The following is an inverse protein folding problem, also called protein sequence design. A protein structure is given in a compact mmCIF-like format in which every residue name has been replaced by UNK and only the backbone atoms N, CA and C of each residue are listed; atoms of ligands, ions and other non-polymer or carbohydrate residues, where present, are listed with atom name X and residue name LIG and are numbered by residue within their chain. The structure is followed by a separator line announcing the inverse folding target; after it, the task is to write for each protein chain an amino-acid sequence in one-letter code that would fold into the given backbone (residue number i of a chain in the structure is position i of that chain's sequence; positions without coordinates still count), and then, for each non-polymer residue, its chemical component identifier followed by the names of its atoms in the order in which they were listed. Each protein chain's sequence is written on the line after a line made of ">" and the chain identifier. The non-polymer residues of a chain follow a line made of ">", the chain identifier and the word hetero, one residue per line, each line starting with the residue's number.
data_IF_904942839692
#
_entry.id   IF_904942839692
#
_cell.length_a   1.000
_cell.length_b   1.000
_cell.length_c   1.000
_cell.angle_alpha   90.00
_cell.angle_beta   90.00
_cell.angle_gamma   90.00
#
_symmetry.space_group_name_H-M   'P 1'
#
loop_
_entity.id
_entity.type
_entity.pdbx_description
1 polymer ?
#
# COMPACT_ATOMS: atom_id res chain seq x y z
N UNK A 1 -9.04 44.01 21.42
CA UNK A 1 -8.52 43.18 20.62
C UNK A 1 -9.59 43.32 19.63
N UNK A 2 -9.52 43.25 18.13
CA UNK A 2 -10.66 43.30 16.98
C UNK A 2 -9.95 41.85 16.46
N UNK A 3 -10.69 40.72 16.51
CA UNK A 3 -10.33 39.85 15.15
C UNK A 3 -10.85 39.99 14.15
N UNK A 4 -10.26 39.70 12.79
CA UNK A 4 -10.78 39.35 11.67
C UNK A 4 -11.95 38.63 11.47
N UNK A 5 -13.03 38.80 10.44
CA UNK A 5 -14.01 37.96 10.43
C UNK A 5 -13.76 36.11 10.57
N UNK A 6 -12.68 36.39 9.59
CA UNK A 6 -12.48 34.51 9.02
C UNK A 6 -11.88 33.73 10.28
N UNK A 7 -11.07 34.90 11.42
CA UNK A 7 -10.45 34.34 12.57
C UNK A 7 -11.76 33.78 13.89
N UNK A 8 -13.10 34.99 13.58
CA UNK A 8 -14.01 34.80 14.35
C UNK A 8 -14.66 33.75 14.14
N UNK A 9 -14.52 33.02 12.71
CA UNK A 9 -15.61 32.63 12.15
C UNK A 9 -15.18 31.07 12.55
N UNK A 10 -13.67 31.01 12.71
CA UNK A 10 -12.93 29.68 13.05
C UNK A 10 -12.87 29.22 14.34
N UNK A 11 -12.59 30.71 14.71
CA UNK A 11 -12.83 29.86 16.44
C UNK A 11 -14.42 29.86 17.19
N UNK A 12 -15.41 29.86 16.21
CA UNK A 12 -16.67 29.90 16.62
C UNK A 12 -17.03 28.71 16.39
N UNK A 13 -16.66 28.08 14.99
CA UNK A 13 -16.67 26.75 14.59
C UNK A 13 -15.64 25.90 15.34
N UNK A 14 -14.35 25.74 16.08
CA UNK A 14 -13.96 25.22 16.67
C UNK A 14 -14.26 24.48 18.31
N UNK A 15 -14.10 23.51 18.65
CA UNK A 15 -14.17 22.92 19.35
C UNK A 15 -13.50 22.99 20.82
N UNK A 16 -13.35 23.26 21.57
CA UNK A 16 -12.75 23.81 23.02
C UNK A 16 -11.66 22.24 23.94
N UNK A 17 -12.87 21.36 23.75
CA UNK A 17 -12.46 19.94 24.46
C UNK A 17 -12.30 18.70 23.52
N UNK A 18 -12.59 19.32 21.92
CA UNK A 18 -11.65 18.36 20.97
C UNK A 18 -11.29 18.63 19.43
N UNK A 19 -10.05 18.13 19.06
CA UNK A 19 -9.54 18.74 17.61
C UNK A 19 -10.33 18.96 16.83
N UNK A 20 -10.40 19.57 15.99
CA UNK A 20 -11.30 19.78 14.70
C UNK A 20 -10.60 19.72 13.99
N UNK A 21 -10.28 19.31 12.86
CA UNK A 21 -9.84 19.28 11.83
C UNK A 21 -9.73 20.92 10.67
N UNK A 22 -8.97 20.96 10.11
CA UNK A 22 -9.07 21.92 9.09
C UNK A 22 -10.38 22.05 7.86
N UNK A 23 -10.41 20.88 7.49
CA UNK A 23 -11.23 20.62 6.57
C UNK A 23 -12.86 20.87 7.15
N UNK A 24 -12.96 19.97 8.60
CA UNK A 24 -14.09 20.34 8.53
C UNK A 24 -14.55 21.64 9.24
N UNK A 25 -13.64 22.32 9.81
CA UNK A 25 -13.71 24.15 10.38
C UNK A 25 -14.18 24.67 8.65
N UNK A 26 -13.38 24.45 7.67
CA UNK A 26 -13.53 24.38 6.56
C UNK A 26 -15.20 24.57 5.81
N UNK A 27 -15.85 23.10 5.89
CA UNK A 27 -17.35 22.87 5.66
C UNK A 27 -17.98 23.46 6.83
N UNK A 28 -17.35 23.91 7.63
CA UNK A 28 -18.96 24.06 9.14
C UNK A 28 -18.84 26.15 8.95
N UNK A 29 -17.63 26.52 8.76
CA UNK A 29 -17.88 28.19 8.36
C UNK A 29 -18.10 28.66 6.77
N UNK A 30 -18.26 27.54 5.65
CA UNK A 30 -18.52 27.56 4.10
C UNK A 30 -17.33 28.75 4.06
N UNK A 31 -15.98 28.16 4.63
CA UNK A 31 -14.33 29.28 4.01
C UNK A 31 -13.50 28.12 2.83
N UNK A 32 -12.53 28.51 2.09
CA UNK A 32 -11.52 27.95 1.84
C UNK A 32 -11.23 27.13 2.48
N UNK A 33 -10.51 25.91 2.51
CA UNK A 33 -9.44 25.29 3.43
C UNK A 33 -8.14 26.08 3.86
N UNK A 34 -7.64 27.03 3.01
CA UNK A 34 -6.65 27.70 2.51
C UNK A 34 -6.57 28.83 3.78
N UNK A 35 -7.93 29.70 3.92
CA UNK A 35 -8.28 30.40 4.43
C UNK A 35 -8.47 30.13 5.69
N UNK A 36 -9.09 28.89 6.16
CA UNK A 36 -9.31 28.94 7.47
C UNK A 36 -7.70 28.17 7.93
N UNK A 37 -6.55 27.43 6.88
CA UNK A 37 -5.60 27.13 7.63
C UNK A 37 -4.60 28.47 7.98
N UNK A 38 -4.98 29.40 7.20
CA UNK A 38 -4.44 30.55 7.90
C UNK A 38 -5.00 31.53 8.92
N UNK A 39 -5.93 31.47 9.04
CA UNK A 39 -7.08 31.81 10.17
C UNK A 39 -6.52 30.96 11.37
N UNK A 40 -6.32 29.49 11.60
CA UNK A 40 -5.78 28.62 12.62
C UNK A 40 -4.16 29.14 12.94
N UNK A 41 -3.36 29.26 11.86
CA UNK A 41 -2.06 29.49 12.83
C UNK A 41 -1.98 30.87 13.10
N UNK A 42 -2.97 31.72 12.34
CA UNK A 42 -2.74 33.45 13.01
C UNK A 42 -3.35 33.28 14.48
N UNK A 43 -4.50 32.34 14.88
CA UNK A 43 -4.84 32.52 15.99
C UNK A 43 -4.04 31.67 16.84
N UNK A 44 -2.82 30.75 16.64
CA UNK A 44 -2.19 29.59 17.68
C UNK A 44 -0.91 31.08 17.78
N UNK A 45 -0.57 32.01 16.75
CA UNK A 45 0.35 33.08 17.17
C UNK A 45 -0.22 33.73 18.32
N UNK A 46 -1.67 34.18 18.09
CA UNK A 46 -2.11 34.92 19.35
C UNK A 46 -2.13 34.27 20.73
N UNK A 47 -2.15 32.76 20.42
CA UNK A 47 -2.32 32.34 21.72
C UNK A 47 -4.01 31.48 21.71
N UNK A 48 -4.63 31.98 21.25
CA UNK A 48 -6.09 31.60 21.47
C UNK A 48 -6.42 29.81 21.06
N UNK A 49 -5.76 29.29 20.12
CA UNK A 49 -6.27 27.87 19.84
C UNK A 49 -4.34 27.23 20.21
N UNK A 50 -4.66 26.14 19.99
CA UNK A 50 -3.90 25.15 19.89
C UNK A 50 -3.61 24.19 18.58
N UNK A 51 -2.73 24.33 18.04
CA UNK A 51 -2.64 23.56 17.00
C UNK A 51 -2.05 22.06 17.13
N UNK A 52 -2.06 21.04 16.43
CA UNK A 52 -1.54 19.89 16.33
C UNK A 52 -1.55 19.13 14.99
N UNK A 53 0.12 18.80 14.56
CA UNK A 53 -0.30 18.08 13.10
C UNK A 53 -0.69 16.38 13.49
N UNK A 54 -1.64 15.72 12.34
CA UNK A 54 -1.02 14.39 12.42
C UNK A 54 -1.55 13.83 10.80
N UNK A 55 -0.70 13.00 10.53
CA UNK A 55 -0.71 12.14 9.45
C UNK A 55 -1.54 10.80 9.70
N UNK A 56 -2.04 10.87 8.65
CA UNK A 56 -3.36 9.72 8.73
C UNK A 56 -2.76 8.73 6.96
N UNK A 57 -2.65 7.73 7.34
CA UNK A 57 -1.94 7.53 5.65
C UNK A 57 -2.79 6.03 5.95
N UNK A 58 -3.46 5.81 4.30
CA UNK A 58 -4.09 4.43 4.28
C UNK A 58 -3.68 3.44 3.01
N UNK A 59 -3.12 2.42 2.86
CA UNK A 59 -2.63 1.63 1.96
C UNK A 59 -3.76 0.98 1.12
N UNK A 60 -3.50 0.40 -0.09
CA UNK A 60 -4.39 -0.21 -0.13
C UNK A 60 -3.50 -1.31 -1.68
N UNK A 61 -3.63 -2.48 -1.53
CA UNK A 61 -3.57 -3.25 -2.77
C UNK A 61 -3.91 -3.06 -4.59
N UNK A 62 -2.78 -3.04 -4.76
CA UNK A 62 -2.75 -2.91 -6.35
C UNK A 62 -3.91 -4.01 -7.12
N UNK A 63 -4.36 -3.88 -8.22
CA UNK A 63 -4.59 -4.34 -9.18
C UNK A 63 -4.17 -6.35 -9.15
N UNK A 64 -2.50 -6.29 -9.11
CA UNK A 64 -2.08 -7.13 -9.22
C UNK A 64 -1.58 -7.42 -8.08
N UNK A 65 -2.03 -7.05 -6.85
CA UNK A 65 -1.87 -7.35 -5.28
C UNK A 65 -3.06 -7.76 -5.38
N UNK A 66 -4.22 -7.81 -5.83
CA UNK A 66 -5.44 -8.38 -5.34
C UNK A 66 -5.30 -9.63 -6.07
N UNK A 67 -4.93 -9.69 -7.63
CA UNK A 67 -4.85 -10.92 -8.03
C UNK A 67 -4.17 -12.45 -7.51
N UNK A 68 -2.69 -11.58 -6.72
CA UNK A 68 -2.01 -12.34 -5.96
C UNK A 68 -2.64 -12.95 -5.12
N UNK A 69 -3.61 -12.47 -4.31
CA UNK A 69 -4.52 -13.13 -3.09
C UNK A 69 -4.89 -13.94 -3.27
N UNK A 70 -5.95 -13.94 -4.65
CA UNK A 70 -6.46 -15.00 -4.97
C UNK A 70 -6.23 -16.28 -6.03
N UNK A 71 -5.31 -16.04 -6.32
CA UNK A 71 -4.80 -16.96 -7.58
C UNK A 71 -3.26 -17.51 -6.86
N UNK A 72 -2.64 -16.77 -6.13
CA UNK A 72 -1.18 -16.89 -5.64
C UNK A 72 -0.24 -15.87 -6.38
N UNK A 73 0.82 -15.77 -5.56
CA UNK A 73 2.20 -15.09 -6.16
C UNK A 73 2.67 -16.40 -7.28
N UNK A 74 3.49 -15.47 -8.45
CA UNK A 74 3.88 -16.23 -9.53
C UNK A 74 4.56 -17.14 -9.08
N UNK A 75 5.77 -16.68 -8.24
CA UNK A 75 6.66 -17.60 -7.99
C UNK A 75 6.37 -19.21 -7.24
N UNK A 76 5.49 -18.56 -6.18
CA UNK A 76 4.69 -19.75 -5.42
C UNK A 76 3.98 -20.86 -6.12
N UNK A 77 3.71 -20.53 -7.34
CA UNK A 77 2.60 -21.39 -8.45
C UNK A 77 4.06 -22.09 -9.42
N UNK A 78 4.65 -21.16 -9.29
CA UNK A 78 5.65 -22.32 -10.08
C UNK A 78 6.65 -23.34 -9.02
N UNK A 79 6.66 -22.92 -8.32
CA UNK A 79 6.92 -23.82 -7.09
C UNK A 79 6.16 -25.21 -6.76
N UNK A 80 4.23 -24.66 -6.10
CA UNK A 80 3.69 -25.67 -6.56
C UNK A 80 3.81 -26.83 -7.62
N UNK A 81 3.98 -26.15 -8.67
CA UNK A 81 3.74 -26.96 -10.25
C UNK A 81 5.33 -27.59 -10.45
N UNK A 82 6.37 -27.08 -9.32
CA UNK A 82 7.59 -27.71 -9.51
C UNK A 82 7.60 -29.12 -8.44
N UNK A 83 7.02 -29.02 -7.49
CA UNK A 83 6.68 -30.02 -6.37
C UNK A 83 5.69 -30.80 -7.00
N UNK A 84 4.29 -30.61 -7.13
CA UNK A 84 3.87 -31.74 -8.21
C UNK A 84 4.31 -32.30 -9.24
N UNK A 85 5.07 -31.60 -10.40
CA UNK A 85 6.32 -32.69 -10.84
C UNK A 85 7.09 -33.54 -10.12
N UNK A 86 7.69 -33.46 -9.03
CA UNK A 86 8.84 -34.43 -8.68
C UNK A 86 10.14 -33.42 -8.39
N UNK A 87 9.72 -32.12 -8.60
CA UNK A 87 11.18 -31.19 -8.27
C UNK A 87 12.08 -31.37 -6.99
N UNK A 88 11.71 -31.31 -6.19
CA UNK A 88 11.91 -31.81 -4.76
C UNK A 88 12.60 -33.17 -4.71
N UNK A 89 12.33 -34.07 -5.50
CA UNK A 89 13.34 -35.20 -5.72
C UNK A 89 14.50 -35.45 -6.84
N UNK A 90 14.18 -35.12 -8.12
CA UNK A 90 15.20 -35.12 -9.55
C UNK A 90 14.50 -33.89 -9.90
N UNK A 91 15.58 -32.91 -10.60
CA UNK A 91 15.84 -32.08 -11.51
C UNK A 91 14.15 -32.06 -12.73
N UNK A 92 13.43 -31.09 -13.01
CA UNK A 92 12.61 -31.23 -13.87
C UNK A 92 12.59 -30.40 -14.80
N UNK A 93 11.84 -30.77 -16.26
CA UNK A 93 11.87 -29.61 -17.14
C UNK A 93 11.06 -28.00 -16.95
N UNK A 94 11.69 -27.28 -16.97
CA UNK A 94 11.29 -25.57 -16.65
C UNK A 94 10.16 -25.22 -17.74
N UNK A 95 9.89 -25.99 -18.97
CA UNK A 95 8.81 -26.10 -19.93
C UNK A 95 7.63 -26.70 -19.55
N UNK A 96 7.89 -28.05 -19.11
CA UNK A 96 7.13 -28.52 -18.20
C UNK A 96 6.29 -27.70 -17.04
N UNK A 97 6.97 -27.09 -15.96
CA UNK A 97 6.27 -26.64 -14.70
C UNK A 97 5.59 -25.50 -15.05
N UNK A 98 6.24 -24.89 -16.09
CA UNK A 98 5.87 -23.55 -16.79
C UNK A 98 3.76 -23.61 -17.05
N UNK A 99 4.25 -25.08 -18.13
CA UNK A 99 3.05 -25.50 -18.94
C UNK A 99 1.99 -25.66 -17.34
N UNK A 100 2.08 -26.35 -16.36
CA UNK A 100 1.44 -27.06 -15.13
C UNK A 100 0.95 -25.63 -14.30
N UNK A 101 2.06 -24.50 -14.09
CA UNK A 101 1.76 -23.34 -12.93
C UNK A 101 0.85 -22.27 -13.55
N UNK A 102 -0.07 -22.63 -15.00
CA UNK A 102 -1.16 -21.13 -15.05
C UNK A 102 -0.61 -20.52 -15.51
N UNK A 103 1.12 -19.82 -15.54
CA UNK A 103 1.22 -18.69 -15.93
C UNK A 103 1.53 -18.41 -17.25
N UNK A 104 1.19 -16.98 -17.38
CA UNK A 104 1.15 -16.71 -18.57
C UNK A 104 1.64 -15.00 -19.08
N UNK A 105 2.27 -14.94 -20.33
CA UNK A 105 3.32 -13.75 -20.29
C UNK A 105 4.19 -12.95 -19.31
N UNK A 106 4.47 -11.60 -18.98
CA UNK A 106 5.04 -11.32 -17.73
C UNK A 106 4.90 -12.13 -16.57
N UNK A 107 4.74 -12.83 -16.00
CA UNK A 107 3.80 -13.86 -15.01
C UNK A 107 5.21 -14.81 -14.76
N UNK A 108 5.46 -15.49 -15.93
CA UNK A 108 6.79 -16.06 -15.99
C UNK A 108 7.92 -15.77 -15.44
N UNK A 109 8.36 -14.45 -16.47
CA UNK A 109 9.20 -13.76 -16.12
C UNK A 109 9.68 -13.01 -14.63
N UNK A 110 8.66 -13.18 -14.19
CA UNK A 110 8.51 -12.50 -12.61
C UNK A 110 8.69 -13.63 -11.92
N UNK A 111 8.19 -14.70 -12.21
CA UNK A 111 7.98 -16.23 -11.06
C UNK A 111 9.16 -16.78 -11.65
N UNK A 112 10.11 -16.94 -12.62
CA UNK A 112 11.28 -16.84 -12.48
C UNK A 112 12.60 -16.56 -12.53
N UNK A 113 12.27 -14.96 -12.07
CA UNK A 113 13.74 -13.94 -11.73
C UNK A 113 13.27 -14.26 -10.48
N UNK A 114 12.39 -14.48 -9.30
CA UNK A 114 12.15 -14.30 -8.08
C UNK A 114 12.40 -15.69 -7.42
N UNK A 115 11.92 -16.86 -8.17
CA UNK A 115 12.12 -18.38 -7.49
C UNK A 115 13.36 -18.61 -6.80
N UNK A 116 14.68 -18.53 -7.42
CA UNK A 116 15.86 -18.70 -6.88
C UNK A 116 15.96 -17.98 -5.83
N UNK A 117 15.86 -16.18 -5.78
CA UNK A 117 16.35 -15.48 -5.06
C UNK A 117 15.78 -15.36 -3.81
N UNK A 118 14.32 -16.23 -4.09
CA UNK A 118 13.60 -16.30 -3.14
C UNK A 118 13.54 -17.52 -2.24
N UNK A 119 14.46 -18.32 -2.76
CA UNK A 119 14.72 -19.71 -2.09
C UNK A 119 13.75 -20.81 -2.23
N UNK A 120 12.92 -20.95 -3.17
CA UNK A 120 11.85 -22.22 -3.88
C UNK A 120 12.55 -23.27 -4.68
N UNK A 121 14.36 -23.27 -4.79
CA UNK A 121 14.83 -23.88 -5.48
C UNK A 121 15.59 -23.55 -6.46
N UNK A 122 16.42 -24.56 -7.04
CA UNK A 122 17.32 -23.83 -8.50
C UNK A 122 16.82 -23.70 -9.99
N UNK A 123 17.41 -22.94 -10.65
CA UNK A 123 16.93 -23.00 -12.40
C UNK A 123 18.30 -23.39 -12.96
N UNK A 124 18.58 -24.25 -13.30
CA UNK A 124 19.93 -24.41 -14.58
C UNK A 124 19.61 -25.21 -15.36
N UNK A 125 19.90 -24.55 -16.50
CA UNK A 125 20.32 -24.84 -17.81
C UNK A 125 18.70 -25.95 -18.67
N UNK A 126 17.71 -25.09 -17.66
CA UNK A 126 16.43 -25.52 -18.61
C UNK A 126 15.61 -26.35 -17.68
N UNK A 127 16.45 -26.64 -16.48
CA UNK A 127 15.59 -27.60 -15.44
C UNK A 127 15.53 -27.02 -13.79
N UNK A 128 14.03 -27.12 -13.25
CA UNK A 128 14.57 -26.55 -12.01
C UNK A 128 14.17 -27.58 -11.05
N UNK A 129 14.42 -27.29 -9.75
CA UNK A 129 15.00 -28.23 -8.42
C UNK A 129 13.45 -27.33 -7.81
N UNK A 130 12.76 -27.98 -6.89
CA UNK A 130 12.31 -27.77 -5.81
C UNK A 130 12.90 -27.65 -4.40
N UNK A 131 12.98 -27.08 -3.53
CA UNK A 131 13.71 -27.16 -2.34
C UNK A 131 12.17 -27.24 -1.31
N UNK A 132 12.60 -28.57 -1.00
CA UNK A 132 11.78 -29.34 0.09
C UNK A 132 12.14 -28.51 1.59
N UNK A 133 11.31 -27.39 2.17
CA UNK A 133 11.64 -26.82 3.60
C UNK A 133 12.51 -27.79 4.74
#
# INVERSE_FOLDING_TARGET
>A
MQLPAQQVAVLEAANADEATSVDALAAATDLPPETVTGAVFELEDEGLVAVSERVDETVALTDEGREYVTDGLPEVRLYEAALEAGGDADPVSMGRVIGASGLEGGAVDIALSNYARKGYGAIDSGEITADPD
#
